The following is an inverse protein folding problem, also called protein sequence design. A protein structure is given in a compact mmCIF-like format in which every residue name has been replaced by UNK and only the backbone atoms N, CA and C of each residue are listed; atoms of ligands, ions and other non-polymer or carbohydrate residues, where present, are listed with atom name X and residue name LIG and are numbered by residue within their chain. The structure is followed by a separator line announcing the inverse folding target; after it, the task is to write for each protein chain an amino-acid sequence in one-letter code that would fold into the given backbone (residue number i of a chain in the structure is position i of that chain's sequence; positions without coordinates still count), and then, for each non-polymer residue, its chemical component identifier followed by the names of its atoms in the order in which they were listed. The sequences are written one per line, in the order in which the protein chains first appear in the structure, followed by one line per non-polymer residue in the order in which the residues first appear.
data_IF_637827398854
#
_entry.id   IF_637827398854
#
_cell.length_a   1.000
_cell.length_b   1.000
_cell.length_c   1.000
_cell.angle_alpha   90.00
_cell.angle_beta   90.00
_cell.angle_gamma   90.00
#
_symmetry.space_group_name_H-M   'P 1'
#
loop_
_entity.id
_entity.type
_entity.pdbx_description
1 polymer ?
#
# COMPACT_ATOMS: atom_id res chain seq x y z
N UNK A 1 20.88 10.99 -63.27
CA UNK A 1 21.60 10.28 -62.05
C UNK A 1 20.85 11.17 -60.86
N UNK A 2 21.26 12.48 -60.91
CA UNK A 2 21.04 13.33 -59.75
C UNK A 2 19.73 13.57 -59.20
N UNK A 3 18.97 13.72 -60.22
CA UNK A 3 17.17 13.33 -59.52
C UNK A 3 17.41 11.91 -59.11
N UNK A 4 18.09 11.15 -59.14
CA UNK A 4 17.95 9.85 -59.02
C UNK A 4 18.35 9.88 -57.49
N UNK A 5 19.38 10.33 -57.17
CA UNK A 5 19.93 10.58 -55.60
C UNK A 5 19.26 11.99 -54.97
N UNK A 6 18.86 12.83 -55.49
CA UNK A 6 18.11 13.75 -54.83
C UNK A 6 16.73 13.03 -53.76
N UNK A 7 16.23 12.61 -54.94
CA UNK A 7 14.85 11.67 -54.48
C UNK A 7 15.10 10.65 -53.33
N UNK A 8 16.24 9.67 -53.96
CA UNK A 8 16.84 8.53 -52.35
C UNK A 8 17.16 9.47 -50.88
N UNK A 9 17.93 10.57 -51.31
CA UNK A 9 18.20 11.18 -49.84
C UNK A 9 16.69 11.91 -49.08
N UNK A 10 16.26 12.59 -49.87
CA UNK A 10 14.45 12.88 -49.38
C UNK A 10 14.09 11.77 -48.97
N UNK A 11 14.09 10.76 -49.22
CA UNK A 11 13.55 9.80 -48.75
C UNK A 11 13.95 9.29 -47.60
N UNK A 12 14.87 9.24 -47.63
CA UNK A 12 16.03 8.41 -46.32
C UNK A 12 16.01 9.77 -44.79
N UNK A 13 15.68 11.15 -45.71
CA UNK A 13 15.32 12.22 -44.20
C UNK A 13 13.70 11.70 -43.91
N UNK A 14 12.81 11.71 -44.38
CA UNK A 14 11.57 11.40 -44.25
C UNK A 14 11.63 10.32 -43.53
N UNK A 15 12.52 9.21 -43.64
CA UNK A 15 12.56 8.23 -43.17
C UNK A 15 12.91 8.11 -41.85
N UNK A 16 13.71 8.95 -41.53
CA UNK A 16 14.47 9.19 -40.66
C UNK A 16 13.51 9.99 -39.30
N UNK A 17 13.12 10.62 -40.03
CA UNK A 17 11.76 12.07 -39.54
C UNK A 17 10.98 11.25 -38.91
N UNK A 18 10.25 10.32 -39.33
CA UNK A 18 9.41 9.37 -38.88
C UNK A 18 9.28 8.40 -38.12
N UNK A 19 11.00 7.55 -37.89
CA UNK A 19 11.29 6.60 -36.70
C UNK A 19 11.99 7.79 -35.11
N UNK A 20 12.22 9.40 -35.83
CA UNK A 20 12.59 10.07 -34.63
C UNK A 20 10.92 10.32 -33.91
N UNK A 21 10.15 10.51 -34.50
CA UNK A 21 8.55 11.03 -34.24
C UNK A 21 7.90 9.73 -33.17
N UNK A 22 8.30 8.22 -34.22
CA UNK A 22 7.71 7.22 -33.53
C UNK A 22 7.99 6.96 -31.96
N UNK A 23 9.76 7.23 -31.82
CA UNK A 23 10.27 6.78 -30.50
C UNK A 23 9.72 8.08 -29.64
N UNK A 24 9.97 9.23 -30.07
CA UNK A 24 9.24 9.93 -29.29
C UNK A 24 8.15 10.07 -28.59
N UNK A 25 7.02 9.59 -29.83
CA UNK A 25 5.83 9.39 -29.05
C UNK A 25 5.57 8.62 -28.06
N UNK A 26 4.37 8.86 -27.23
CA UNK A 26 3.91 7.77 -25.85
C UNK A 26 3.89 6.11 -26.29
N UNK A 27 3.64 6.13 -27.47
CA UNK A 27 3.63 4.59 -27.85
C UNK A 27 5.24 4.49 -28.33
N UNK A 28 5.97 5.04 -28.22
CA UNK A 28 7.49 4.92 -28.20
C UNK A 28 7.95 3.38 -27.28
N UNK A 29 7.39 3.78 -26.39
CA UNK A 29 7.78 2.88 -24.91
C UNK A 29 7.30 1.45 -25.26
N UNK A 30 6.15 1.30 -25.76
CA UNK A 30 6.11 -0.19 -26.36
C UNK A 30 6.44 -0.60 -27.15
N UNK A 31 7.43 -0.22 -28.12
CA UNK A 31 8.93 -0.57 -28.92
C UNK A 31 9.72 -1.14 -28.08
N UNK A 32 9.91 -0.39 -26.95
CA UNK A 32 11.20 -0.15 -26.35
C UNK A 32 11.16 -1.55 -25.23
N UNK A 33 9.90 -2.33 -24.82
CA UNK A 33 10.02 -3.36 -24.19
C UNK A 33 10.26 -4.65 -25.09
N UNK A 34 11.45 -5.02 -24.28
CA UNK A 34 12.07 -5.81 -24.95
C UNK A 34 12.20 -7.34 -23.32
N UNK A 35 11.93 -8.62 -23.18
CA UNK A 35 12.19 -9.34 -22.24
C UNK A 35 13.29 -9.37 -21.80
N UNK A 36 14.75 -9.03 -22.50
CA UNK A 36 16.15 -8.74 -21.94
C UNK A 36 15.92 -7.61 -21.67
N UNK A 37 15.57 -6.69 -21.39
CA UNK A 37 15.68 -5.07 -20.81
C UNK A 37 15.18 -4.82 -19.60
N UNK A 38 14.76 -5.90 -19.13
CA UNK A 38 13.85 -5.82 -17.80
C UNK A 38 12.69 -4.80 -17.80
N UNK A 39 11.63 -4.64 -16.63
CA UNK A 39 10.27 -3.68 -17.26
C UNK A 39 10.73 -2.50 -16.73
N UNK A 40 10.23 -1.67 -17.83
CA UNK A 40 10.63 -0.34 -17.19
C UNK A 40 10.24 0.14 -15.93
N UNK A 41 11.20 0.70 -15.12
CA UNK A 41 10.48 1.24 -14.01
C UNK A 41 9.52 2.51 -13.64
N UNK A 42 8.46 1.64 -12.60
CA UNK A 42 7.27 2.23 -13.01
C UNK A 42 7.45 3.67 -11.96
N UNK A 43 6.75 4.54 -12.50
CA UNK A 43 6.38 6.01 -11.45
C UNK A 43 6.63 5.79 -10.12
N UNK A 44 6.22 4.76 -9.25
CA UNK A 44 6.03 4.02 -8.06
C UNK A 44 6.70 2.69 -7.74
N UNK A 45 7.20 2.05 -7.43
CA UNK A 45 7.30 0.79 -7.08
C UNK A 45 7.92 0.78 -5.88
N UNK A 46 6.95 0.19 -4.31
CA UNK A 46 7.29 0.01 -3.50
C UNK A 46 7.42 -1.30 -3.31
N UNK A 47 8.47 -1.59 -2.48
CA UNK A 47 9.13 -2.83 -2.11
C UNK A 47 8.08 -3.38 -0.58
N UNK A 48 7.69 -1.95 -0.23
CA UNK A 48 6.82 -2.13 1.41
C UNK A 48 5.44 -2.61 0.57
N UNK A 49 5.11 -3.85 0.43
CA UNK A 49 3.51 -3.70 0.32
C UNK A 49 2.85 -3.35 1.67
N UNK A 50 1.59 -2.96 1.18
CA UNK A 50 0.58 -2.17 2.15
C UNK A 50 -0.18 -2.87 2.05
N UNK A 51 -1.62 -2.65 3.08
CA UNK A 51 -2.71 -3.34 3.45
C UNK A 51 -3.54 -2.60 4.09
N UNK A 52 -4.81 -2.71 4.59
CA UNK A 52 -5.48 -2.51 5.30
C UNK A 52 -5.67 -3.55 6.21
N UNK A 53 -6.70 -3.26 7.30
CA UNK A 53 -7.01 -3.72 8.39
C UNK A 53 -8.42 -3.09 9.03
N UNK A 54 -9.58 -3.35 9.32
CA UNK A 54 -10.22 -2.42 9.97
C UNK A 54 -11.09 -3.48 11.44
N UNK A 55 -10.55 -2.40 12.25
CA UNK A 55 -11.11 -3.16 13.95
C UNK A 55 -12.24 -2.73 14.21
N UNK A 56 -12.82 -3.65 15.05
CA UNK A 56 -14.55 -3.23 15.29
C UNK A 56 -14.44 -3.57 16.73
N UNK A 57 -15.05 -3.52 17.81
CA UNK A 57 -15.64 -3.34 18.94
C UNK A 57 -16.73 -4.66 19.56
N UNK A 58 -16.65 -5.02 20.36
CA UNK A 58 -17.76 -5.80 21.43
C UNK A 58 -17.58 -5.62 22.76
N UNK A 59 -19.43 -5.04 23.04
CA UNK A 59 -19.50 -4.33 24.33
C UNK A 59 -19.50 -2.79 24.16
N UNK A 60 -19.67 -2.28 25.60
CA UNK A 60 -19.63 -0.91 25.79
C UNK A 60 -18.47 0.01 25.33
N UNK A 61 -17.98 1.17 24.69
CA UNK A 61 -16.60 1.91 24.42
C UNK A 61 -16.86 3.41 24.74
N UNK A 62 -16.10 4.01 26.23
CA UNK A 62 -16.44 5.56 25.84
C UNK A 62 -15.45 5.65 25.00
N UNK A 63 -15.63 7.18 24.02
CA UNK A 63 -15.07 7.94 23.45
C UNK A 63 -13.72 8.37 23.91
N UNK A 64 -13.05 8.34 23.32
CA UNK A 64 -11.46 8.72 23.71
C UNK A 64 -10.93 8.34 24.94
N UNK A 65 -11.70 6.97 24.80
CA UNK A 65 -10.89 5.96 26.40
C UNK A 65 -9.79 5.92 25.82
N UNK A 66 -9.38 5.53 24.44
CA UNK A 66 -7.88 4.66 23.96
C UNK A 66 -7.32 4.93 23.07
N UNK A 67 -5.77 4.93 22.83
CA UNK A 67 -5.22 5.32 22.31
C UNK A 67 -4.47 4.06 20.99
N UNK A 68 -4.75 4.14 19.84
CA UNK A 68 -3.98 3.70 19.15
C UNK A 68 -2.57 3.69 18.75
N UNK A 69 -1.59 2.67 18.81
CA UNK A 69 -0.04 2.74 18.42
C UNK A 69 0.25 2.24 17.78
N UNK A 70 1.26 2.20 16.41
CA UNK A 70 1.53 1.04 15.54
C UNK A 70 3.49 1.62 15.91
N UNK A 71 3.50 -0.20 16.17
CA UNK A 71 5.42 -0.13 16.42
C UNK A 71 5.72 1.22 17.75
N UNK A 72 4.81 0.93 18.58
CA UNK A 72 4.71 1.86 19.86
C UNK A 72 4.99 3.91 19.02
N UNK A 73 4.55 4.35 18.41
CA UNK A 73 4.27 5.61 17.99
C UNK A 73 2.81 5.94 17.91
N UNK A 74 2.41 6.62 18.90
CA UNK A 74 0.66 7.68 18.85
C UNK A 74 0.29 7.25 17.31
N UNK A 75 -0.43 6.82 16.87
CA UNK A 75 -1.53 6.78 15.69
C UNK A 75 -2.71 7.63 15.65
N UNK A 76 -3.09 7.28 16.76
CA UNK A 76 -4.38 8.36 16.67
C UNK A 76 -5.08 8.13 17.91
N UNK A 77 -6.00 9.05 18.17
CA UNK A 77 -7.14 8.44 19.66
C UNK A 77 -8.28 8.20 19.15
N UNK A 78 -8.57 6.63 19.69
CA UNK A 78 -10.14 6.07 18.86
C UNK A 78 -11.22 7.00 19.65
N UNK A 79 -11.86 7.58 18.49
CA UNK A 79 -13.36 8.32 19.15
C UNK A 79 -14.37 7.61 18.72
N UNK A 80 -14.38 6.46 17.92
CA UNK A 80 -15.32 5.45 17.56
C UNK A 80 -14.97 4.33 17.01
N UNK A 81 -15.40 3.26 17.14
CA UNK A 81 -15.19 1.71 16.17
C UNK A 81 -16.22 1.66 15.09
N UNK A 82 -15.99 1.30 13.80
CA UNK A 82 -14.65 0.67 13.20
C UNK A 82 -13.98 1.64 13.13
N UNK A 83 -12.63 1.22 13.15
CA UNK A 83 -11.38 2.29 12.93
C UNK A 83 -11.01 1.27 11.43
N UNK A 84 -10.24 1.95 10.35
CA UNK A 84 -9.75 1.46 9.25
C UNK A 84 -8.15 1.90 9.21
N UNK A 85 -7.32 1.01 9.47
CA UNK A 85 -5.57 1.13 9.54
C UNK A 85 -5.04 0.54 8.00
N UNK A 86 -4.12 1.93 7.66
CA UNK A 86 -3.36 1.47 6.40
C UNK A 86 -2.23 0.62 7.41
N UNK A 87 -1.24 -0.26 7.09
CA UNK A 87 -0.69 -1.30 7.68
C UNK A 87 0.64 -1.58 6.96
N UNK A 88 1.74 -1.75 7.08
CA UNK A 88 2.97 -2.25 5.92
C UNK A 88 3.13 -3.96 7.06
N UNK A 89 4.03 -4.29 5.94
CA UNK A 89 4.54 -5.92 6.48
C UNK A 89 5.59 -5.54 7.51
N UNK A 90 5.14 -6.09 8.46
CA UNK A 90 5.85 -6.24 9.96
C UNK A 90 5.47 -5.43 10.94
N UNK A 91 4.37 -4.19 10.28
CA UNK A 91 3.54 -3.25 11.66
C UNK A 91 2.75 -4.47 13.17
N UNK A 92 3.46 -3.79 14.12
CA UNK A 92 2.69 -3.97 15.15
C UNK A 92 1.51 -2.97 16.06
N UNK A 93 0.47 -4.10 16.06
CA UNK A 93 -0.65 -2.49 16.19
C UNK A 93 -1.06 -2.47 17.80
N UNK A 94 -0.79 -2.26 18.31
CA UNK A 94 -0.95 -1.41 19.98
C UNK A 94 -2.51 -0.70 20.39
N UNK A 95 -3.00 -0.85 21.49
CA UNK A 95 -4.29 -0.06 21.66
C UNK A 95 -3.86 0.34 23.51
N UNK A 96 -3.36 1.14 23.66
CA UNK A 96 -3.62 1.60 25.08
C UNK A 96 -5.00 2.15 25.47
N UNK A 97 -5.71 1.60 26.26
CA UNK A 97 -6.68 1.90 27.26
C UNK A 97 -6.36 2.69 28.46
N UNK A 98 -7.40 4.31 28.91
CA UNK A 98 -6.91 4.64 29.49
C UNK A 98 -7.21 3.76 31.34
N UNK A 99 -6.90 4.31 32.07
CA UNK A 99 -6.84 3.04 33.53
C UNK A 99 -8.33 3.69 34.05
N UNK A 100 -9.37 4.62 33.77
CA UNK A 100 -10.43 4.05 33.78
C UNK A 100 -11.57 3.65 32.93
N UNK A 101 -11.10 3.16 32.11
CA UNK A 101 -11.84 2.15 30.86
C UNK A 101 -12.37 0.80 31.72
N UNK A 102 -13.53 0.34 31.34
CA UNK A 102 -13.95 -0.53 31.58
C UNK A 102 -13.70 -1.55 30.11
N UNK A 103 -12.79 -2.82 30.74
CA UNK A 103 -12.23 -4.06 29.75
C UNK A 103 -13.28 -4.13 28.45
N UNK A 104 -12.90 -4.21 27.21
CA UNK A 104 -13.94 -4.46 26.33
C UNK A 104 -12.92 -5.16 25.26
N UNK A 105 -13.52 -5.88 24.49
CA UNK A 105 -13.29 -6.73 23.21
C UNK A 105 -12.83 -5.87 21.67
N UNK A 106 -11.70 -6.28 21.33
CA UNK A 106 -11.44 -5.71 20.28
C UNK A 106 -11.45 -6.58 18.64
N UNK A 107 -11.65 -7.01 17.71
CA UNK A 107 -11.85 -7.84 16.69
C UNK A 107 -11.46 -6.87 15.24
N UNK A 108 -10.79 -7.66 14.40
CA UNK A 108 -11.15 -7.34 12.97
C UNK A 108 -12.03 -7.90 12.46
N UNK A 109 -12.90 -6.90 11.53
CA UNK A 109 -13.94 -6.80 11.05
C UNK A 109 -13.53 -7.41 9.59
N UNK A 110 -12.44 -6.50 8.77
CA UNK A 110 -12.17 -6.79 7.18
C UNK A 110 -10.71 -6.47 7.14
N UNK A 111 -10.12 -7.37 6.59
CA UNK A 111 -8.35 -6.80 5.90
C UNK A 111 -8.89 -7.06 4.51
N UNK A 112 -7.46 -6.32 3.82
CA UNK A 112 -7.05 -6.53 2.50
C UNK A 112 -6.56 -8.51 2.28
N UNK A 113 -6.52 -8.59 1.26
CA UNK A 113 -6.59 -10.08 0.61
C UNK A 113 -4.62 -9.91 0.94
N UNK A 114 -4.21 -10.95 1.36
CA UNK A 114 -2.86 -11.30 1.53
C UNK A 114 -2.40 -10.70 2.84
N UNK A 115 -3.07 -9.99 3.53
CA UNK A 115 -2.63 -9.29 4.81
C UNK A 115 -3.10 -10.73 5.76
N UNK A 116 -1.90 -11.01 6.41
CA UNK A 116 -2.06 -12.44 7.30
C UNK A 116 -1.68 -11.58 9.08
N UNK A 117 -2.67 -11.82 9.96
CA UNK A 117 -1.92 -11.21 11.28
C UNK A 117 -1.99 -12.72 12.24
N UNK A 118 -1.00 -12.50 13.44
CA UNK A 118 -0.65 -13.16 14.32
C UNK A 118 -1.85 -12.74 15.34
N UNK A 119 -3.15 -12.94 14.96
CA UNK A 119 -4.14 -12.71 16.24
C UNK A 119 -4.50 -14.15 16.27
N UNK A 120 -4.29 -14.97 17.76
CA UNK A 120 -4.74 -16.36 17.76
C UNK A 120 -6.07 -16.43 18.28
N UNK A 121 -6.98 -14.87 19.09
CA UNK A 121 -8.01 -15.23 19.14
C UNK A 121 -9.09 -14.40 17.94
N UNK A 122 -10.10 -14.44 17.45
CA UNK A 122 -10.73 -14.04 17.04
C UNK A 122 -11.65 -12.08 17.44
N UNK A 123 -11.16 -12.23 19.08
CA UNK A 123 -10.89 -10.68 19.38
C UNK A 123 -10.47 -10.88 20.75
N UNK A 124 -9.26 -9.88 20.81
CA UNK A 124 -8.39 -9.32 21.68
C UNK A 124 -9.50 -8.75 23.00
N UNK A 125 -8.95 -8.71 24.45
CA UNK A 125 -9.59 -8.46 25.67
C UNK A 125 -8.08 -7.35 25.61
N UNK A 126 -8.79 -5.93 25.65
CA UNK A 126 -8.35 -4.78 25.97
C UNK A 126 -8.73 -4.50 27.04
N UNK A 127 -7.52 -4.25 28.25
CA UNK A 127 -7.96 -4.23 29.81
C UNK A 127 -6.82 -2.42 29.75
N UNK A 128 -7.11 -1.85 30.78
CA UNK A 128 -6.11 -0.58 30.87
C UNK A 128 -5.21 -1.31 30.65
N UNK A 129 -4.38 -0.28 30.73
CA UNK A 129 -2.78 -0.01 29.81
C UNK A 129 -2.81 -0.61 29.04
N UNK A 130 -1.44 -0.57 28.20
CA UNK A 130 -0.80 -1.37 27.10
C UNK A 130 -1.45 -2.37 26.84
N UNK A 131 -2.16 -2.96 25.75
CA UNK A 131 -2.05 -4.37 25.00
C UNK A 131 -2.31 -4.25 23.27
N UNK A 132 -1.03 -5.27 23.39
CA UNK A 132 -0.30 -5.67 22.08
C UNK A 132 -1.86 -6.19 21.27
N UNK A 133 -2.40 -5.71 20.13
CA UNK A 133 -3.27 -6.81 19.81
C UNK A 133 -2.44 -7.60 18.73
N UNK A 134 -1.90 -7.29 17.26
CA UNK A 134 -1.58 -8.20 16.57
C UNK A 134 -0.10 -7.33 15.70
N UNK A 135 0.64 -8.39 14.92
CA UNK A 135 1.73 -8.20 14.03
C UNK A 135 1.20 -8.39 12.92
N UNK A 136 1.20 -7.31 12.00
CA UNK A 136 1.15 -7.81 10.33
C UNK A 136 1.90 -8.39 9.84
N UNK A 137 1.72 -8.93 8.76
CA UNK A 137 2.32 -10.23 8.11
C UNK A 137 2.08 -10.26 6.61
N UNK A 138 2.34 -9.50 5.80
CA UNK A 138 2.18 -10.07 4.59
C UNK A 138 2.47 -10.31 3.54
N UNK A 139 1.93 -11.04 2.42
CA UNK A 139 2.41 -12.79 1.84
C UNK A 139 1.71 -12.06 0.09
N UNK A 140 2.60 -11.96 -1.02
CA UNK A 140 1.98 -11.91 -1.81
C UNK A 140 1.95 -13.44 -2.42
#
# INVERSE_FOLDING_TARGET
MEFFIKSISVLMVIMLIAVQLMLVSPYGAVFRTDSLNGEPIKNYQSIIEQGYVTLNLLGEYVANSASLFINGEHAMVIHRFPVKLELTDGDVVEIHASDQTHAFHVYLSDKSSGLYTDMRENSVKISPGMNRLMRVDIRN
#
